data_IF_941020951364
#
_entry.id   IF_941020951364
#
_cell.length_a   1.000
_cell.length_b   1.000
_cell.length_c   1.000
_cell.angle_alpha   90.00
_cell.angle_beta   90.00
_cell.angle_gamma   90.00
#
_symmetry.space_group_name_H-M   'P 1'
#
loop_
_entity.id
_entity.type
_entity.pdbx_description
1 polymer ?
#
# COMPACT_ATOMS: atom_id res chain seq x y z
N UNK A 1 -3.86 -20.06 20.40
CA UNK A 1 -2.51 -20.83 20.28
C UNK A 1 -1.49 -19.94 20.26
N UNK A 2 -0.14 -19.69 20.34
CA UNK A 2 0.99 -18.75 19.87
C UNK A 2 1.27 -19.28 18.48
N UNK A 3 1.84 -18.13 17.82
CA UNK A 3 2.15 -18.74 16.45
C UNK A 3 2.87 -19.50 16.27
N UNK A 4 4.05 -19.14 16.94
CA UNK A 4 5.12 -20.65 17.10
C UNK A 4 5.16 -22.06 17.73
N UNK A 5 4.04 -22.45 18.12
CA UNK A 5 3.87 -23.19 18.87
C UNK A 5 2.28 -24.06 17.58
N UNK A 6 1.82 -23.17 16.77
CA UNK A 6 1.04 -23.59 15.33
C UNK A 6 1.29 -23.90 14.70
N UNK A 7 2.88 -22.67 14.32
CA UNK A 7 4.03 -23.45 13.44
C UNK A 7 4.25 -24.72 13.61
N UNK A 8 4.97 -24.74 14.87
CA UNK A 8 5.69 -26.25 15.06
C UNK A 8 4.30 -27.66 14.88
N UNK A 9 3.24 -27.07 15.23
CA UNK A 9 2.41 -28.42 15.03
C UNK A 9 1.91 -28.58 13.41
N UNK A 10 1.97 -27.88 12.59
CA UNK A 10 2.00 -27.80 11.53
C UNK A 10 2.97 -28.43 10.72
N UNK A 11 4.41 -27.95 10.93
CA UNK A 11 5.25 -28.40 10.25
C UNK A 11 5.77 -29.98 10.57
N UNK A 12 5.54 -30.27 11.91
CA UNK A 12 5.24 -31.90 12.47
C UNK A 12 3.93 -32.77 12.12
N UNK A 13 3.35 -31.82 11.18
CA UNK A 13 1.57 -33.26 11.11
C UNK A 13 2.17 -32.86 9.40
N UNK A 14 2.34 -31.95 8.63
CA UNK A 14 2.68 -31.93 7.05
C UNK A 14 4.36 -31.67 6.47
N UNK A 15 5.06 -31.65 7.11
CA UNK A 15 6.39 -31.21 6.61
C UNK A 15 6.41 -29.81 6.40
N UNK A 16 7.70 -29.48 5.89
CA UNK A 16 8.42 -27.79 6.15
C UNK A 16 7.53 -27.37 4.58
N UNK A 17 7.37 -28.16 3.33
CA UNK A 17 6.66 -27.42 2.79
C UNK A 17 5.47 -26.96 2.50
N UNK A 18 4.97 -26.74 3.53
CA UNK A 18 3.37 -26.29 3.78
C UNK A 18 3.99 -24.84 4.43
N UNK A 19 5.04 -24.43 4.55
CA UNK A 19 5.25 -23.27 4.56
C UNK A 19 5.37 -22.22 3.86
N UNK A 20 5.10 -23.16 2.60
CA UNK A 20 5.72 -22.58 1.19
C UNK A 20 3.86 -22.38 0.48
N UNK A 21 3.19 -23.16 0.97
CA UNK A 21 1.57 -22.55 0.58
C UNK A 21 0.90 -21.73 1.14
N UNK A 22 -0.13 -21.22 0.64
CA UNK A 22 -0.90 -20.11 1.25
C UNK A 22 -1.79 -20.72 1.87
N UNK A 23 -1.90 -21.94 2.13
CA UNK A 23 -3.19 -22.65 3.01
C UNK A 23 -2.45 -22.66 4.21
N UNK A 24 -1.20 -22.60 4.45
CA UNK A 24 -0.66 -22.24 5.94
C UNK A 24 -1.37 -21.20 6.71
N UNK A 25 -1.59 -20.32 5.51
CA UNK A 25 -2.46 -19.10 6.54
C UNK A 25 -3.74 -19.36 7.45
N UNK A 26 -4.57 -20.34 6.21
CA UNK A 26 -5.79 -20.91 6.60
C UNK A 26 -5.83 -21.61 8.01
N UNK A 27 -4.55 -22.50 7.85
CA UNK A 27 -4.46 -23.73 9.05
C UNK A 27 -4.36 -22.64 10.40
N UNK A 28 -3.36 -21.79 10.46
CA UNK A 28 -3.27 -20.80 11.28
C UNK A 28 -4.32 -20.11 11.63
N UNK A 29 -5.01 -19.78 10.97
CA UNK A 29 -6.33 -19.07 11.80
C UNK A 29 -6.99 -20.02 12.53
N UNK A 30 -7.40 -21.17 11.67
CA UNK A 30 -8.32 -22.27 12.72
C UNK A 30 -7.58 -22.58 13.98
N UNK A 31 -6.29 -22.33 13.90
CA UNK A 31 -5.51 -22.81 15.14
C UNK A 31 -5.60 -21.48 16.21
N UNK A 32 -5.95 -20.28 15.82
CA UNK A 32 -5.96 -19.24 16.27
C UNK A 32 -5.08 -18.27 16.63
N UNK A 33 -4.20 -18.74 16.11
CA UNK A 33 -2.71 -18.11 16.03
C UNK A 33 -2.28 -16.94 16.17
N UNK A 34 -3.10 -16.07 15.32
CA UNK A 34 -2.81 -14.47 14.94
C UNK A 34 -3.60 -13.71 16.04
N UNK A 35 -4.12 -14.05 17.23
CA UNK A 35 -5.32 -13.97 17.81
C UNK A 35 -4.74 -12.77 19.07
N UNK A 36 -3.31 -12.85 19.65
CA UNK A 36 -2.29 -11.71 20.01
C UNK A 36 -1.69 -11.21 19.10
N UNK A 37 -1.30 -11.20 18.03
CA UNK A 37 -0.51 -10.59 16.69
C UNK A 37 -1.03 -10.54 15.67
N UNK A 38 -2.40 -9.74 15.07
CA UNK A 38 -3.21 -10.18 14.00
C UNK A 38 -2.01 -10.13 12.29
N UNK A 39 -1.30 -8.81 12.96
CA UNK A 39 -0.48 -8.40 11.96
C UNK A 39 0.46 -9.39 11.05
N UNK A 40 0.92 -10.03 12.35
CA UNK A 40 1.42 -11.71 11.87
C UNK A 40 1.22 -12.34 10.36
N UNK A 41 -0.13 -12.25 10.77
CA UNK A 41 -1.03 -12.95 9.60
C UNK A 41 -0.96 -12.20 8.14
N UNK A 42 -0.88 -10.97 7.70
CA UNK A 42 -0.36 -10.45 6.89
C UNK A 42 1.30 -10.56 6.71
N UNK A 43 2.00 -10.54 7.67
CA UNK A 43 3.38 -10.70 7.00
C UNK A 43 3.76 -12.34 6.78
N UNK A 44 3.01 -13.36 7.08
CA UNK A 44 3.08 -14.57 6.87
C UNK A 44 2.78 -14.63 5.28
N UNK A 45 1.63 -14.30 5.06
CA UNK A 45 0.87 -14.23 3.89
C UNK A 45 1.69 -13.82 2.58
N UNK A 46 2.57 -12.47 2.78
CA UNK A 46 3.28 -11.38 1.85
C UNK A 46 4.89 -12.44 1.83
N UNK A 47 4.97 -13.26 3.15
CA UNK A 47 6.84 -13.72 2.63
C UNK A 47 6.20 -14.81 1.81
N UNK A 48 5.41 -15.65 1.74
CA UNK A 48 4.99 -16.62 0.90
C UNK A 48 4.50 -16.24 -0.47
N UNK A 49 3.87 -14.88 -0.74
CA UNK A 49 3.18 -14.81 -2.05
C UNK A 49 4.92 -14.08 -2.67
N UNK A 50 5.59 -13.40 -2.03
CA UNK A 50 6.96 -13.05 -2.64
C UNK A 50 7.96 -13.75 -2.33
N UNK A 51 7.73 -15.03 -2.25
CA UNK A 51 9.06 -15.94 -2.18
C UNK A 51 9.72 -16.00 -1.01
N UNK A 52 10.00 -15.13 -0.13
CA UNK A 52 10.73 -14.43 0.87
C UNK A 52 10.98 -15.73 2.05
N UNK A 53 9.59 -16.54 2.20
CA UNK A 53 9.52 -18.02 2.96
C UNK A 53 10.92 -18.71 2.10
N UNK A 54 10.24 -19.19 0.46
CA UNK A 54 11.28 -20.38 0.10
C UNK A 54 12.41 -19.96 0.49
N UNK A 55 13.17 -18.51 0.23
CA UNK A 55 14.50 -18.12 0.06
C UNK A 55 14.92 -18.53 1.68
N UNK A 56 14.12 -18.34 2.66
CA UNK A 56 14.92 -18.24 4.24
C UNK A 56 14.73 -20.21 4.22
N UNK A 57 14.10 -20.88 4.00
CA UNK A 57 14.27 -22.05 3.66
C UNK A 57 15.32 -22.66 3.12
N UNK A 58 15.91 -22.05 1.99
CA UNK A 58 16.44 -22.32 0.61
C UNK A 58 17.98 -21.95 1.62
N UNK A 59 18.02 -21.27 2.20
CA UNK A 59 19.26 -20.10 2.53
C UNK A 59 20.21 -20.99 3.81
N UNK A 60 18.59 -21.93 4.37
CA UNK A 60 19.44 -22.40 6.13
C UNK A 60 19.70 -23.53 5.79
N UNK A 61 21.30 -23.70 6.29
CA UNK A 61 22.40 -24.87 6.24
C UNK A 61 22.82 -24.75 8.04
N UNK A 62 22.37 -25.83 8.34
CA UNK A 62 22.55 -26.41 9.95
C UNK A 62 24.16 -25.83 10.25
N UNK A 63 25.39 -26.01 9.37
CA UNK A 63 26.59 -25.42 9.74
C UNK A 63 26.66 -24.33 9.02
N UNK A 64 25.63 -23.14 9.45
CA UNK A 64 25.80 -22.04 9.38
C UNK A 64 25.43 -21.32 10.82
N UNK A 65 25.71 -19.98 11.47
CA UNK A 65 25.67 -19.24 11.87
C UNK A 65 23.98 -18.81 12.00
N UNK A 66 23.14 -19.40 12.45
CA UNK A 66 21.36 -19.17 12.29
C UNK A 66 21.47 -18.00 12.18
N UNK A 67 21.70 -16.96 13.66
CA UNK A 67 21.75 -15.91 14.07
C UNK A 67 21.94 -14.93 12.91
N UNK A 68 22.56 -15.08 12.30
CA UNK A 68 23.57 -13.94 11.14
C UNK A 68 22.04 -14.35 10.54
N UNK A 69 21.90 -15.62 10.06
CA UNK A 69 20.92 -15.78 8.72
C UNK A 69 19.21 -14.87 9.17
N UNK A 70 18.91 -15.43 10.49
CA UNK A 70 17.79 -14.95 10.83
C UNK A 70 17.50 -13.10 10.89
N UNK A 71 18.50 -12.49 11.32
CA UNK A 71 19.35 -10.89 11.21
C UNK A 71 19.25 -10.85 10.29
N UNK A 72 19.42 -11.23 9.22
CA UNK A 72 19.65 -10.86 7.65
C UNK A 72 18.29 -10.90 7.35
N UNK A 73 17.21 -11.84 7.21
CA UNK A 73 15.97 -11.94 6.90
C UNK A 73 14.81 -10.84 7.63
N UNK A 74 15.25 -10.26 8.79
CA UNK A 74 14.69 -9.36 9.47
C UNK A 74 14.95 -8.20 9.31
N UNK A 75 16.30 -7.85 8.65
CA UNK A 75 16.95 -6.60 8.27
C UNK A 75 16.09 -6.44 6.94
N UNK A 76 15.80 -7.67 5.93
CA UNK A 76 15.17 -7.47 4.48
C UNK A 76 14.04 -7.42 4.86
N UNK A 77 12.72 -7.51 5.72
CA UNK A 77 11.58 -7.23 5.97
C UNK A 77 11.42 -6.38 6.59
N UNK A 78 12.57 -5.23 7.87
CA UNK A 78 12.07 -4.06 7.95
C UNK A 78 12.74 -3.33 7.14
N UNK A 79 14.00 -3.06 6.12
CA UNK A 79 14.89 -2.03 5.93
C UNK A 79 14.28 -2.02 4.28
N UNK A 80 13.77 -3.08 3.25
CA UNK A 80 13.68 -3.52 2.16
C UNK A 80 12.33 -3.38 1.82
N UNK A 81 11.78 -3.89 2.79
CA UNK A 81 10.03 -4.29 2.77
C UNK A 81 9.19 -3.44 3.70
N UNK A 82 9.69 -2.84 4.71
CA UNK A 82 9.14 -1.84 5.87
C UNK A 82 8.19 -2.59 6.78
N UNK A 83 8.54 -3.45 6.93
CA UNK A 83 7.70 -3.85 8.15
C UNK A 83 8.78 -3.50 9.62
N UNK A 84 7.54 -3.49 10.59
CA UNK A 84 8.44 -2.82 12.16
C UNK A 84 9.19 -4.18 12.40
N UNK A 85 10.08 -3.85 12.79
CA UNK A 85 11.52 -5.17 12.90
C UNK A 85 11.15 -6.12 14.27
N UNK A 86 10.24 -5.63 15.48
CA UNK A 86 9.74 -6.29 16.67
C UNK A 86 8.82 -7.22 15.48
N UNK A 87 7.88 -6.50 15.01
CA UNK A 87 7.03 -7.77 14.19
C UNK A 87 8.07 -8.78 13.21
N UNK A 88 8.72 -8.03 12.28
CA UNK A 88 9.91 -8.72 11.45
C UNK A 88 10.33 -9.94 12.42
N UNK A 89 11.38 -9.38 13.53
CA UNK A 89 11.44 -10.11 14.22
C UNK A 89 11.19 -11.02 14.93
N UNK A 90 9.58 -11.26 15.50
CA UNK A 90 8.84 -11.91 16.05
C UNK A 90 8.91 -13.44 15.24
N UNK A 91 8.00 -12.82 13.72
CA UNK A 91 7.65 -13.66 12.94
C UNK A 91 8.84 -15.24 12.28
N UNK A 92 9.59 -13.53 11.98
CA UNK A 92 11.16 -14.60 11.29
C UNK A 92 11.28 -16.07 12.67
N UNK A 93 11.29 -15.06 14.37
CA UNK A 93 11.96 -16.35 15.05
C UNK A 93 10.57 -17.05 15.35
N UNK A 94 9.31 -16.91 15.32
CA UNK A 94 8.34 -17.92 14.96
C UNK A 94 8.54 -19.00 13.94
N UNK A 95 8.93 -18.80 13.11
CA UNK A 95 9.46 -20.39 11.89
C UNK A 95 10.56 -20.52 12.37
N UNK A 96 11.51 -19.70 12.44
CA UNK A 96 13.17 -20.24 13.26
C UNK A 96 12.25 -21.33 14.40
N UNK A 97 11.70 -20.97 15.38
CA UNK A 97 11.37 -22.24 16.18
C UNK A 97 10.59 -23.04 16.30
N UNK A 98 9.41 -22.87 14.65
CA UNK A 98 8.66 -23.92 14.17
C UNK A 98 9.35 -24.87 13.92
N UNK A 99 10.42 -24.62 13.12
CA UNK A 99 11.66 -25.67 12.26
C UNK A 99 12.33 -25.83 13.06
N UNK A 100 11.95 -25.82 14.50
CA UNK A 100 13.43 -26.14 15.47
C UNK A 100 14.60 -25.98 15.12
N UNK A 101 14.82 -25.04 14.23
CA UNK A 101 16.21 -24.30 14.00
C UNK A 101 16.84 -23.53 15.43
N UNK A 102 15.84 -22.97 16.25
CA UNK A 102 16.55 -22.35 17.60
C UNK A 102 15.24 -23.00 18.79
N UNK A 103 16.03 -23.28 19.77
CA UNK A 103 15.24 -23.48 21.22
C UNK A 103 14.31 -21.93 21.93
N UNK A 104 14.96 -20.77 21.51
CA UNK A 104 14.62 -20.08 21.99
C UNK A 104 12.98 -19.51 21.74
N UNK A 105 12.40 -19.00 23.13
CA UNK A 105 11.22 -18.54 22.28
C UNK A 105 10.86 -17.12 21.85
N UNK A 106 9.79 -17.03 20.82
CA UNK A 106 10.01 -15.57 20.67
C UNK A 106 9.44 -15.28 21.23
N UNK A 107 9.94 -14.22 21.89
CA UNK A 107 9.43 -13.13 22.46
C UNK A 107 9.03 -11.81 22.35
N UNK A 108 7.74 -11.15 22.39
CA UNK A 108 7.46 -9.97 22.31
C UNK A 108 7.58 -8.94 22.87
N UNK A 109 8.06 -8.02 22.60
CA UNK A 109 9.19 -6.55 23.50
C UNK A 109 7.59 -6.00 23.68
N UNK A 110 6.46 -6.43 24.85
CA UNK A 110 5.63 -5.67 25.05
C UNK A 110 5.73 -4.26 25.74
N UNK A 111 5.81 -2.85 25.19
CA UNK A 111 6.33 -1.76 25.83
C UNK A 111 4.56 -1.47 26.24
N UNK A 112 4.78 -2.19 27.75
CA UNK A 112 3.37 -1.27 28.68
C UNK A 112 4.86 -0.14 29.21
N UNK A 113 4.28 0.73 28.75
CA UNK A 113 4.10 2.25 29.83
C UNK A 113 4.35 2.18 30.60
N UNK A 114 5.97 2.45 31.32
CA UNK A 114 6.37 2.70 32.78
C UNK A 114 7.35 3.76 32.02
N UNK A 115 6.84 5.07 32.71
CA UNK A 115 7.83 6.45 32.39
C UNK A 115 8.91 6.19 33.11
N UNK A 116 9.98 6.07 32.78
CA UNK A 116 11.17 6.67 33.26
C UNK A 116 12.68 6.17 32.14
N UNK A 117 12.98 7.54 31.88
CA UNK A 117 14.15 8.07 31.37
C UNK A 117 15.22 7.00 30.68
N UNK A 118 14.99 6.68 30.36
CA UNK A 118 16.73 6.31 28.96
C UNK A 118 16.40 6.84 27.39
N UNK A 119 17.34 7.20 27.06
CA UNK A 119 17.34 7.57 25.44
C UNK A 119 17.33 6.66 24.48
N UNK A 120 16.40 5.96 23.77
CA UNK A 120 16.49 5.21 23.01
C UNK A 120 15.78 6.19 21.67
N UNK A 121 16.63 6.13 20.26
CA UNK A 121 16.00 6.83 19.51
C UNK A 121 14.70 6.30 18.64
N UNK A 122 13.47 6.99 19.50
CA UNK A 122 12.45 6.66 18.49
C UNK A 122 12.71 7.13 17.46
N UNK A 123 12.89 6.87 15.82
CA UNK A 123 12.42 7.27 14.92
C UNK A 123 11.10 8.12 14.91
N UNK A 124 11.17 9.26 15.45
CA UNK A 124 10.57 10.46 14.79
C UNK A 124 9.91 10.51 13.45
N UNK A 125 8.94 9.43 13.09
CA UNK A 125 8.08 10.55 11.67
C UNK A 125 8.11 11.66 11.62
N UNK A 126 8.89 12.12 11.05
CA UNK A 126 8.89 13.80 11.16
C UNK A 126 7.71 14.34 10.84
N UNK A 127 7.08 15.02 10.99
CA UNK A 127 5.95 15.46 11.19
C UNK A 127 5.57 16.51 9.78
N UNK A 128 4.57 15.72 8.77
CA UNK A 128 4.98 16.22 7.65
C UNK A 128 4.47 17.89 7.48
N UNK A 129 5.35 18.87 7.23
CA UNK A 129 5.50 20.42 7.58
C UNK A 129 4.95 20.59 5.91
N UNK A 130 4.07 21.36 5.75
CA UNK A 130 3.42 21.91 4.57
C UNK A 130 4.12 23.44 4.55
N UNK A 131 5.26 23.06 3.66
CA UNK A 131 6.25 24.17 3.09
C UNK A 131 5.60 24.96 2.20
N UNK A 132 3.96 24.51 1.59
CA UNK A 132 3.79 25.39 0.67
C UNK A 132 3.97 25.21 -0.64
N UNK A 133 5.26 24.29 -1.04
CA UNK A 133 5.56 23.87 -2.34
C UNK A 133 5.03 22.85 -2.45
N UNK A 134 4.16 21.71 -1.61
CA UNK A 134 3.43 20.66 -2.34
C UNK A 134 2.27 20.61 -2.52
N UNK A 135 1.56 19.57 -3.23
CA UNK A 135 -0.23 19.62 -3.50
C UNK A 135 -0.01 18.99 -2.51
N UNK A 136 -1.46 19.47 -1.36
CA UNK A 136 -2.11 18.73 -1.02
C UNK A 136 -3.20 18.11 -1.04
N UNK A 137 -3.04 16.88 -0.66
CA UNK A 137 -4.36 16.11 -0.57
C UNK A 137 -5.30 16.04 1.16
N UNK A 138 -6.28 16.63 0.40
CA UNK A 138 -6.96 17.21 1.74
C UNK A 138 -6.20 18.89 2.55
N UNK A 139 -5.33 18.04 3.50
CA UNK A 139 -4.95 18.97 4.52
C UNK A 139 -3.61 18.66 4.80
N UNK A 140 -2.73 17.14 3.93
CA UNK A 140 -1.81 16.45 4.16
C UNK A 140 -1.19 16.99 2.74
N UNK A 141 -0.01 17.44 3.08
CA UNK A 141 1.10 17.60 1.42
C UNK A 141 1.45 16.60 1.25
N UNK A 142 1.62 16.08 0.12
CA UNK A 142 1.84 14.74 -0.62
C UNK A 142 3.40 15.23 -0.61
N UNK A 143 4.36 14.60 0.20
CA UNK A 143 5.59 14.89 0.35
C UNK A 143 5.80 14.05 1.70
N UNK A 144 7.24 13.96 1.76
CA UNK A 144 8.22 12.96 2.51
C UNK A 144 8.14 11.72 2.20
N UNK A 145 8.39 10.62 3.16
CA UNK A 145 8.53 9.21 3.09
C UNK A 145 6.89 9.20 2.71
N UNK A 146 6.69 7.91 1.96
CA UNK A 146 5.58 7.27 1.67
C UNK A 146 4.39 6.80 3.01
N UNK A 147 5.43 6.48 3.98
CA UNK A 147 4.64 5.79 4.98
C UNK A 147 4.44 6.37 6.18
N UNK A 148 4.80 8.05 5.89
CA UNK A 148 4.87 9.31 6.45
C UNK A 148 3.28 9.81 6.20
N UNK A 149 3.12 9.88 4.83
CA UNK A 149 1.99 10.08 4.69
C UNK A 149 0.59 8.90 4.88
N UNK A 150 0.80 7.68 5.08
CA UNK A 150 -0.42 6.64 4.99
C UNK A 150 -0.51 6.95 6.33
N UNK A 151 0.39 7.07 7.29
CA UNK A 151 0.37 7.45 8.73
C UNK A 151 -0.71 8.53 9.32
N UNK A 152 -0.24 9.67 8.59
CA UNK A 152 -1.08 11.00 8.94
C UNK A 152 -2.27 10.56 8.20
N UNK A 153 -2.77 10.11 7.22
CA UNK A 153 -3.96 9.79 6.69
C UNK A 153 -4.67 8.82 7.82
N UNK A 154 -4.00 7.33 8.12
CA UNK A 154 -4.85 6.61 8.89
C UNK A 154 -4.69 7.63 10.32
N UNK A 155 -4.17 8.81 10.45
CA UNK A 155 -4.47 9.09 12.25
C UNK A 155 -5.68 9.73 11.40
N UNK A 156 -6.20 10.33 10.37
CA UNK A 156 -7.31 11.26 10.37
C UNK A 156 -8.64 10.48 10.15
N UNK A 157 -8.56 9.37 10.19
CA UNK A 157 -10.01 8.43 10.21
C UNK A 157 -10.03 7.18 8.35
N UNK A 158 -8.59 7.52 7.94
CA UNK A 158 -8.93 6.42 6.83
C UNK A 158 -8.19 4.93 7.07
N UNK A 159 -8.93 3.94 6.78
CA UNK A 159 -8.36 2.89 7.17
C UNK A 159 -7.93 2.31 6.14
N UNK A 160 -6.64 2.00 6.66
CA UNK A 160 -5.32 1.03 6.21
C UNK A 160 -5.85 -0.39 5.70
N UNK A 161 -5.90 -0.44 4.48
CA UNK A 161 -6.46 -1.86 3.70
C UNK A 161 -5.06 -2.65 2.80
N UNK A 162 -4.11 -2.19 2.61
CA UNK A 162 -3.36 -2.50 1.75
C UNK A 162 -1.46 -1.49 2.35
N UNK A 163 -1.09 -2.60 3.13
CA UNK A 163 0.51 -1.44 3.39
C UNK A 163 1.15 -1.20 2.38
N UNK A 164 1.86 -0.61 2.00
CA UNK A 164 2.38 0.06 1.13
C UNK A 164 3.60 -0.70 0.43
N UNK A 165 3.47 -1.25 -0.54
CA UNK A 165 4.17 -2.56 -1.35
C UNK A 165 5.55 -1.86 -2.33
N UNK A 166 6.41 -2.30 -1.77
CA UNK A 166 7.98 -1.57 -2.57
C UNK A 166 8.05 -2.25 -4.02
N UNK A 167 7.58 -3.38 -4.48
CA UNK A 167 7.27 -3.95 -5.79
C UNK A 167 6.70 -2.97 -6.60
N UNK A 168 5.28 -2.72 -6.34
CA UNK A 168 4.34 -1.77 -7.12
C UNK A 168 4.45 -0.04 -6.38
N UNK A 169 4.84 0.12 -5.46
CA UNK A 169 5.31 1.41 -4.88
C UNK A 169 4.17 2.22 -4.52
N UNK A 170 3.36 1.16 -4.18
CA UNK A 170 1.83 1.98 -3.69
C UNK A 170 1.62 1.23 -2.24
N UNK A 171 -0.01 1.90 -1.53
CA UNK A 171 -0.28 1.45 -0.35
C UNK A 171 -1.75 1.49 -0.46
N UNK A 172 -2.76 0.85 -0.16
CA UNK A 172 -4.47 1.01 -0.11
C UNK A 172 -4.88 0.84 0.91
N UNK A 173 -5.89 2.61 0.79
CA UNK A 173 -6.45 2.67 2.15
C UNK A 173 -7.98 3.28 1.65
N UNK A 174 -8.99 3.20 2.71
CA UNK A 174 -10.19 3.28 2.17
C UNK A 174 -10.75 4.37 3.39
N UNK A 175 -11.95 5.29 2.86
CA UNK A 175 -12.04 6.13 3.81
C UNK A 175 -13.33 7.14 2.67
N UNK A 176 -14.18 8.46 3.79
CA UNK A 176 -14.74 9.49 3.12
C UNK A 176 -13.95 10.57 2.15
N UNK A 177 -13.95 10.64 0.65
CA UNK A 177 -13.89 11.72 -0.13
C UNK A 177 -15.26 12.33 -0.39
N UNK A 178 -15.00 13.39 -0.33
CA UNK A 178 -15.63 14.80 -1.11
C UNK A 178 -17.19 14.32 -1.03
N UNK A 179 -17.88 14.16 0.00
CA UNK A 179 -19.08 13.43 0.31
C UNK A 179 -19.34 11.90 0.06
N UNK A 180 -18.69 10.93 -0.71
CA UNK A 180 -18.46 9.65 -0.91
C UNK A 180 -18.17 8.70 0.49
N UNK A 181 -18.45 7.74 0.56
CA UNK A 181 -17.83 7.05 2.18
C UNK A 181 -17.05 6.33 2.14
N UNK A 182 -17.09 5.62 1.13
CA UNK A 182 -16.35 4.06 0.55
C UNK A 182 -15.37 4.32 -0.97
N UNK A 183 -14.50 5.54 -0.59
CA UNK A 183 -13.83 5.53 -1.47
C UNK A 183 -12.27 4.42 -1.53
N UNK A 184 -11.85 3.70 -2.29
CA UNK A 184 -10.49 3.29 -2.52
C UNK A 184 -9.73 4.08 -2.66
N UNK A 185 -8.48 4.65 -1.78
CA UNK A 185 -7.35 5.51 -2.19
C UNK A 185 -6.09 4.92 -1.84
N UNK A 186 -5.33 5.04 -2.74
CA UNK A 186 -4.17 4.59 -3.33
C UNK A 186 -2.89 5.92 -3.25
N UNK A 187 -2.00 5.11 -2.21
CA UNK A 187 -1.00 6.09 -1.83
C UNK A 187 0.73 6.08 -2.97
N UNK A 188 0.93 6.67 -3.65
CA UNK A 188 1.92 6.16 -4.73
C UNK A 188 3.32 7.10 -4.59
N UNK A 189 4.06 6.00 -4.06
CA UNK A 189 5.32 6.34 -4.26
C UNK A 189 6.49 6.54 -5.22
N UNK A 190 7.72 6.80 -4.83
CA UNK A 190 8.42 6.69 -5.76
C UNK A 190 9.49 5.78 -5.69
N UNK A 191 9.93 5.02 -6.74
CA UNK A 191 10.35 3.68 -6.76
C UNK A 191 11.96 3.08 -5.88
N UNK A 192 12.74 4.08 -6.19
CA UNK A 192 13.87 4.54 -5.25
C UNK A 192 13.96 5.13 -3.67
N UNK A 193 13.23 6.30 -4.24
CA UNK A 193 13.36 7.03 -2.43
C UNK A 193 12.42 7.24 -1.69
N UNK A 194 11.53 6.31 -2.56
CA UNK A 194 9.79 6.19 -0.97
C UNK A 194 9.03 7.13 -0.70
N UNK A 195 9.34 8.81 -1.77
CA UNK A 195 8.91 9.57 -1.78
C UNK A 195 7.36 9.63 -1.77
N UNK A 196 6.49 10.06 -1.31
CA UNK A 196 4.98 10.37 -1.31
C UNK A 196 4.74 11.29 -3.14
N UNK A 197 4.46 10.75 -4.22
CA UNK A 197 4.37 11.51 -5.17
C UNK A 197 3.09 11.95 -5.67
N UNK A 198 2.14 10.77 -5.39
CA UNK A 198 0.72 11.03 -5.80
C UNK A 198 -0.59 9.86 -4.79
N UNK A 199 -1.94 10.79 -5.06
CA UNK A 199 -2.86 9.69 -4.50
C UNK A 199 -4.06 10.01 -5.13
N UNK A 200 -4.28 8.77 -5.38
CA UNK A 200 -5.65 8.07 -6.23
C UNK A 200 -6.53 7.97 -5.50
N UNK A 201 -7.63 8.55 -5.97
CA UNK A 201 -9.18 8.27 -5.14
C UNK A 201 -10.06 7.57 -6.34
N UNK A 202 -10.12 6.56 -5.80
CA UNK A 202 -11.14 5.72 -6.85
C UNK A 202 -12.71 6.03 -5.80
N UNK A 203 -14.01 6.23 -6.60
CA UNK A 203 -15.27 6.31 -6.19
C UNK A 203 -15.79 4.84 -6.50
N UNK A 204 -17.09 4.17 -5.95
CA UNK A 204 -17.54 3.65 -6.18
C UNK A 204 -18.01 3.11 -7.47
N UNK A 205 -17.83 1.55 -8.15
CA UNK A 205 -18.43 1.32 -9.21
C UNK A 205 -20.09 1.48 -9.58
N UNK A 206 -20.08 1.79 -10.39
CA UNK A 206 -21.49 1.82 -11.07
C UNK A 206 -21.60 1.48 -12.72
N UNK A 207 -22.46 0.08 -12.76
CA UNK A 207 -23.32 -0.21 -14.07
C UNK A 207 -23.93 0.68 -14.70
N UNK A 208 -24.23 1.81 -14.59
CA UNK A 208 -25.50 3.39 -15.43
C UNK A 208 -24.89 4.47 -15.38
N UNK A 209 -24.82 4.07 -16.42
CA UNK A 209 -23.91 5.88 -17.04
C UNK A 209 -24.23 7.08 -16.03
N UNK A 210 -25.56 7.54 -16.73
CA UNK A 210 -26.29 8.60 -15.74
C UNK A 210 -25.41 8.56 -14.69
N UNK A 211 -25.63 7.41 -13.89
CA UNK A 211 -24.98 7.73 -12.29
C UNK A 211 -23.35 7.75 -12.25
N UNK A 212 -22.39 7.44 -13.16
CA UNK A 212 -21.48 7.71 -13.40
C UNK A 212 -20.70 9.11 -13.71
N UNK A 213 -21.34 9.67 -15.26
CA UNK A 213 -21.38 10.92 -15.43
C UNK A 213 -21.59 11.65 -13.91
N UNK A 214 -22.69 11.51 -13.51
CA UNK A 214 -23.29 12.20 -12.43
C UNK A 214 -22.12 12.48 -11.23
N UNK A 215 -21.46 11.33 -10.55
CA UNK A 215 -20.65 11.64 -10.14
C UNK A 215 -19.31 12.44 -10.96
N UNK A 216 -19.10 12.22 -12.10
CA UNK A 216 -17.90 12.52 -12.50
C UNK A 216 -18.06 14.32 -12.56
N UNK A 217 -19.40 14.82 -12.75
CA UNK A 217 -19.80 16.10 -12.74
C UNK A 217 -19.94 16.88 -11.41
N UNK A 218 -20.17 16.47 -11.03
CA UNK A 218 -20.11 16.79 -9.15
C UNK A 218 -18.79 17.08 -8.45
N UNK A 219 -17.59 15.89 -9.07
CA UNK A 219 -16.41 16.34 -8.13
C UNK A 219 -15.65 17.07 -9.35
N UNK A 220 -15.73 17.35 -10.77
CA UNK A 220 -15.62 18.51 -11.28
C UNK A 220 -15.80 19.92 -11.11
N UNK A 221 -17.03 19.95 -10.35
CA UNK A 221 -17.70 21.18 -10.32
C UNK A 221 -16.79 21.25 -8.46
N UNK A 222 -16.87 20.54 -7.76
CA UNK A 222 -16.05 20.87 -6.67
C UNK A 222 -14.86 21.14 -7.05
N UNK A 223 -14.00 20.59 -7.65
CA UNK A 223 -12.45 20.94 -8.07
C UNK A 223 -12.51 22.10 -8.99
N UNK A 224 -13.37 22.37 -9.58
CA UNK A 224 -13.41 23.87 -10.45
C UNK A 224 -13.51 25.22 -9.18
N UNK A 225 -14.43 24.81 -8.61
CA UNK A 225 -14.84 26.02 -7.25
C UNK A 225 -13.43 26.04 -6.29
N UNK A 226 -12.69 24.95 -6.62
CA UNK A 226 -11.21 25.18 -5.45
C UNK A 226 -9.95 25.76 -6.86
N UNK A 227 -10.23 25.18 -7.51
CA UNK A 227 -8.87 25.16 -8.48
C UNK A 227 -9.07 26.25 -9.68
N UNK A 228 -10.19 26.33 -9.98
CA UNK A 228 -10.02 27.37 -11.59
C UNK A 228 -11.35 25.82 -12.35
N UNK A 229 -11.29 26.72 -13.49
CA UNK A 229 -11.50 26.16 -14.62
C UNK A 229 -10.68 24.74 -15.40
N UNK A 230 -10.70 23.70 -15.69
CA UNK A 230 -10.14 22.75 -15.73
C UNK A 230 -9.52 22.89 -17.74
N UNK A 231 -9.13 21.73 -17.66
CA UNK A 231 -8.74 21.69 -19.44
C UNK A 231 -9.37 20.50 -19.44
N UNK A 232 -10.64 19.96 -20.35
CA UNK A 232 -11.57 19.34 -20.37
C UNK A 232 -11.66 18.26 -21.54
N UNK A 233 -11.61 17.06 -21.91
CA UNK A 233 -11.82 16.30 -22.91
C UNK A 233 -12.83 15.35 -22.71
N UNK A 234 -14.10 15.38 -23.12
CA UNK A 234 -15.08 14.82 -22.69
C UNK A 234 -16.13 14.71 -23.99
N UNK A 235 -15.95 12.98 -24.82
CA UNK A 235 -15.99 12.80 -26.42
C UNK A 235 -16.30 11.18 -26.27
N UNK A 236 -17.10 11.18 -27.38
CA UNK A 236 -17.14 9.44 -27.78
C UNK A 236 -16.55 10.05 -29.09
N UNK A 237 -15.87 8.68 -29.38
CA UNK A 237 -15.06 7.87 -30.60
C UNK A 237 -15.88 7.30 -31.47
N UNK A 238 -16.19 7.50 -32.96
CA UNK A 238 -17.25 6.87 -33.62
C UNK A 238 -16.77 5.32 -33.55
N UNK A 239 -18.20 4.51 -33.67
CA UNK A 239 -19.43 4.66 -33.52
C UNK A 239 -20.32 4.83 -32.56
N UNK A 240 -19.43 5.56 -31.60
CA UNK A 240 -20.41 5.72 -30.61
C UNK A 240 -20.68 7.12 -30.10
N UNK A 241 -21.89 7.55 -29.56
CA UNK A 241 -22.53 8.92 -28.73
C UNK A 241 -23.48 8.74 -27.81
N UNK A 242 -23.37 10.25 -26.96
CA UNK A 242 -23.93 9.75 -25.88
C UNK A 242 -25.89 9.74 -26.08
N UNK A 243 -26.62 8.59 -25.36
CA UNK A 243 -27.84 8.78 -25.63
C UNK A 243 -28.10 7.61 -26.82
N UNK A 244 -27.06 6.56 -27.32
CA UNK A 244 -27.25 5.49 -28.21
C UNK A 244 -27.47 4.06 -27.10
N UNK A 245 -27.27 4.01 -25.96
CA UNK A 245 -27.50 3.43 -24.99
C UNK A 245 -26.34 2.20 -25.25
N UNK A 246 -25.22 2.66 -25.41
CA UNK A 246 -23.89 1.70 -25.80
C UNK A 246 -22.65 2.51 -24.55
N UNK A 247 -23.16 3.69 -24.02
CA UNK A 247 -22.14 4.34 -23.55
C UNK A 247 -21.13 3.75 -22.64
N UNK A 248 -21.67 2.68 -21.80
CA UNK A 248 -20.99 1.87 -21.05
C UNK A 248 -19.88 0.96 -21.72
N UNK A 249 -20.21 0.65 -22.47
CA UNK A 249 -19.58 -0.40 -23.69
C UNK A 249 -18.19 0.49 -24.26
N UNK A 250 -18.96 1.57 -24.80
CA UNK A 250 -18.00 2.76 -25.46
C UNK A 250 -16.80 3.19 -24.26
N UNK A 251 -17.53 3.02 -22.52
CA UNK A 251 -16.45 3.32 -22.16
C UNK A 251 -15.35 2.05 -21.85
N UNK A 252 -15.83 1.22 -21.49
CA UNK A 252 -14.94 -0.05 -21.91
C UNK A 252 -14.05 -0.03 -22.69
N UNK A 253 -14.38 -0.32 -24.21
CA UNK A 253 -13.54 -0.19 -25.17
C UNK A 253 -12.48 1.17 -25.36
N UNK A 254 -12.68 1.91 -24.63
CA UNK A 254 -11.63 3.33 -24.59
C UNK A 254 -12.29 3.72 -25.73
N UNK A 255 -13.51 3.92 -26.16
CA UNK A 255 -14.13 5.00 -27.22
C UNK A 255 -15.09 6.07 -26.58
N UNK A 256 -14.79 5.85 -25.55
CA UNK A 256 -15.66 7.05 -24.37
C UNK A 256 -14.73 7.71 -23.52
N UNK A 257 -13.90 8.99 -23.62
CA UNK A 257 -13.04 10.00 -23.32
C UNK A 257 -13.96 10.79 -22.22
N UNK A 258 -13.59 11.11 -20.93
CA UNK A 258 -14.18 11.73 -20.21
C UNK A 258 -13.56 12.40 -18.91
N UNK A 259 -12.77 12.78 -19.37
CA UNK A 259 -11.50 13.69 -18.01
C UNK A 259 -11.68 15.16 -18.08
N UNK A 260 -10.79 15.77 -16.80
CA UNK A 260 -10.63 17.01 -16.73
C UNK A 260 -9.52 17.06 -16.14
N UNK A 261 -8.51 18.29 -16.28
CA UNK A 261 -6.84 18.29 -15.42
C UNK A 261 -7.18 19.95 -14.84
N UNK A 262 -6.74 20.00 -13.90
CA UNK A 262 -6.61 21.16 -12.93
C UNK A 262 -5.05 21.34 -12.95
N UNK A 263 -4.66 22.60 -13.30
CA UNK A 263 -3.05 22.78 -13.29
C UNK A 263 -3.39 24.21 -11.84
N UNK A 264 -2.04 23.08 -11.17
CA UNK A 264 -1.97 24.29 -10.20
C UNK A 264 -0.40 24.93 -10.19
N UNK A 265 -0.12 25.75 -9.34
CA UNK A 265 1.25 26.07 -8.50
C UNK A 265 2.14 24.79 -8.26
N UNK A 266 1.51 23.79 -7.49
CA UNK A 266 2.44 22.62 -7.05
C UNK A 266 1.92 21.55 -7.41
N UNK A 267 1.26 20.61 -8.27
CA UNK A 267 0.68 19.82 -9.13
C UNK A 267 -0.28 20.08 -10.02
N UNK A 268 -0.73 19.08 -10.38
CA UNK A 268 -1.98 18.66 -11.36
C UNK A 268 -2.78 17.36 -10.50
N UNK A 269 -4.08 17.82 -10.76
CA UNK A 269 -5.10 17.46 -10.34
C UNK A 269 -6.22 16.81 -11.68
N UNK A 270 -6.56 15.35 -11.46
CA UNK A 270 -7.51 15.05 -12.09
C UNK A 270 -8.24 13.94 -12.05
N UNK A 271 -9.65 14.26 -12.96
CA UNK A 271 -11.04 13.54 -12.37
C UNK A 271 -11.28 13.32 -13.96
N UNK A 272 -11.66 11.65 -13.90
CA UNK A 272 -11.55 11.28 -14.95
C UNK A 272 -12.45 10.09 -15.05
N UNK A 273 -13.89 9.24 -15.89
CA UNK A 273 -14.30 8.38 -15.63
C UNK A 273 -12.72 6.97 -16.27
N UNK A 274 -13.78 5.79 -15.80
CA UNK A 274 -12.45 4.54 -16.27
C UNK A 274 -12.95 3.73 -16.71
N UNK A 275 -12.62 2.69 -17.38
CA UNK A 275 -12.96 1.85 -18.05
C UNK A 275 -13.28 0.64 -17.18
N UNK A 276 -12.73 0.37 -15.52
CA UNK A 276 -13.89 -0.62 -15.03
C UNK A 276 -15.02 0.53 -14.15
N UNK A 277 -15.42 1.29 -14.52
CA UNK A 277 -16.62 2.02 -14.56
C UNK A 277 -16.84 2.90 -12.99
N UNK A 278 -15.96 3.51 -13.03
CA UNK A 278 -15.81 4.42 -11.56
C UNK A 278 -14.43 5.92 -12.18
N UNK A 279 -15.45 6.35 -11.18
CA UNK A 279 -14.65 7.90 -11.44
C UNK A 279 -13.38 7.78 -10.27
N UNK A 280 -12.28 8.25 -11.36
CA UNK A 280 -10.54 8.45 -10.66
C UNK A 280 -10.52 9.89 -10.32
N UNK A 281 -9.85 10.43 -9.28
CA UNK A 281 -9.33 11.25 -9.16
C UNK A 281 -7.63 11.17 -8.72
N UNK A 282 -6.88 11.73 -9.39
CA UNK A 282 -5.45 12.00 -9.07
C UNK A 282 -5.09 12.96 -8.60
N UNK A 283 -4.31 12.92 -7.51
CA UNK A 283 -3.51 14.50 -7.34
C UNK A 283 -2.01 13.62 -7.33
N UNK A 284 -1.38 14.86 -8.44
CA UNK A 284 0.14 14.34 -8.60
C UNK A 284 1.06 15.68 -8.09
N UNK A 285 1.33 15.63 -7.39
CA UNK A 285 2.86 16.53 -6.80
C UNK A 285 3.68 16.97 -7.74
N UNK A 286 4.09 17.96 -8.02
CA UNK A 286 5.05 18.52 -8.92
C UNK A 286 6.23 18.25 -9.01
N UNK A 287 6.77 18.47 -7.42
CA UNK A 287 8.30 18.23 -7.40
C UNK A 287 8.76 16.19 -7.32
N UNK A 288 7.73 16.10 -6.22
CA UNK A 288 8.07 14.14 -6.22
C UNK A 288 7.53 13.66 -7.51
N UNK A 289 6.90 13.75 -8.43
CA UNK A 289 6.27 13.46 -9.76
C UNK A 289 7.87 13.77 -10.74
N UNK A 290 8.44 14.66 -10.57
CA UNK A 290 9.95 14.77 -11.62
C UNK A 290 10.98 13.69 -11.18
N UNK A 291 10.75 13.70 -9.37
CA UNK A 291 11.70 12.48 -8.78
C UNK A 291 11.13 11.27 -9.41
N UNK A 292 10.43 11.08 -9.28
CA UNK A 292 9.71 9.61 -9.67
C UNK A 292 10.25 9.20 -11.53
N UNK A 293 9.79 10.41 -12.13
CA UNK A 293 10.41 10.36 -13.78
C UNK A 293 11.68 10.33 -14.06
N UNK A 294 12.61 10.89 -12.69
CA UNK A 294 14.33 10.68 -12.76
C UNK A 294 14.75 9.29 -12.51
N UNK A 295 13.83 8.64 -11.05
CA UNK A 295 14.11 7.20 -11.06
C UNK A 295 13.87 6.27 -11.66
N UNK A 296 12.35 6.46 -12.41
CA UNK A 296 11.99 5.42 -13.46
C UNK A 296 13.39 5.63 -14.48
N UNK A 297 13.40 6.63 -15.01
CA UNK A 297 14.34 6.47 -16.13
C UNK A 297 16.13 5.74 -15.84
N UNK A 298 16.43 6.68 -14.38
CA UNK A 298 17.64 5.10 -14.27
C UNK A 298 17.59 3.75 -14.42
N UNK A 299 15.98 3.47 -13.74
CA UNK A 299 15.94 1.87 -13.76
C UNK A 299 15.69 1.52 -15.29
N UNK A 300 15.43 2.02 -16.19
CA UNK A 300 14.96 1.76 -17.30
C UNK A 300 16.61 1.64 -18.18
N UNK A 301 17.42 2.80 -17.71
CA UNK A 301 18.39 2.68 -18.33
C UNK A 301 19.58 1.63 -18.14
N UNK A 302 19.35 1.08 -16.42
CA UNK A 302 20.01 -0.05 -15.82
C UNK A 302 20.03 -0.70 -16.57
N UNK A 303 18.49 -1.60 -17.02
CA UNK A 303 17.76 -2.18 -17.56
C UNK A 303 18.68 -2.75 -19.05
N UNK A 304 19.26 -1.84 -19.75
CA UNK A 304 19.63 -1.51 -21.00
C UNK A 304 20.61 -2.14 -21.23
#
# INVERSE_FOLDING_TARGET
MELYNALKKVVELQTEDILKDIKLINILSDFKAYDEYPSAKYLLKYMINEGLMANLLFEYQPTKDIELLLTSHINILSNTYGYKEDLSKYVIRCIAYGLSWTSELPTISSCISNETNNSSVIQTVEPIIDDGQHLLFKQFPITGDVNSLIQALSSSGYKLEEPYNYTYHAAALSGPFAGYNDCSIIVVGTPKTHLACAVMVFLQEHHIWHTIKSQYEQIKSQLTKKYGNPESYEFFSDPYYEGDGSELTALFSDHCTWSSYFKTSNGTISVSMTNNYKVLIVYQDKINQEIKEQEDNTIANDDL
#
